data_IF_244244593597
#
_entry.id   IF_244244593597
#
_cell.length_a   1.000
_cell.length_b   1.000
_cell.length_c   1.000
_cell.angle_alpha   90.00
_cell.angle_beta   90.00
_cell.angle_gamma   90.00
#
_symmetry.space_group_name_H-M   'P 1'
#
loop_
_entity.id
_entity.type
_entity.pdbx_description
1 polymer ?
#
# COMPACT_ATOMS: atom_id res chain seq x y z
N UNK A 1 13.97 -4.50 -28.76
CA UNK A 1 13.69 -3.76 -30.43
C UNK A 1 12.91 -2.64 -29.99
N UNK A 2 13.57 -1.02 -30.28
CA UNK A 2 12.66 0.10 -30.57
C UNK A 2 11.71 0.05 -32.06
N UNK A 3 11.00 0.86 -31.81
CA UNK A 3 10.39 0.96 -32.96
C UNK A 3 11.02 1.53 -33.93
N UNK A 4 12.49 2.51 -34.05
CA UNK A 4 12.65 2.83 -34.23
C UNK A 4 13.54 2.44 -35.22
N UNK A 5 14.26 1.31 -34.83
CA UNK A 5 15.09 0.34 -35.44
C UNK A 5 14.86 -0.65 -36.98
N UNK A 6 13.21 -0.51 -37.14
CA UNK A 6 12.21 -1.07 -38.21
C UNK A 6 12.44 -0.46 -39.08
N UNK A 7 12.85 1.29 -38.89
CA UNK A 7 12.67 2.36 -40.04
C UNK A 7 13.83 3.03 -39.92
N UNK A 8 15.15 2.38 -40.02
CA UNK A 8 16.57 3.13 -39.99
C UNK A 8 17.10 3.48 -41.24
N UNK A 9 16.51 3.15 -42.23
CA UNK A 9 16.58 3.84 -43.29
C UNK A 9 15.15 3.67 -44.44
N UNK A 10 14.15 4.71 -43.88
CA UNK A 10 12.85 4.82 -44.51
C UNK A 10 13.17 6.64 -45.01
N UNK A 11 12.93 6.17 -46.59
CA UNK A 11 13.73 7.82 -46.92
C UNK A 11 12.00 8.12 -48.19
N UNK A 12 11.33 9.39 -47.86
CA UNK A 12 10.69 9.49 -48.52
C UNK A 12 10.74 11.01 -49.65
N UNK A 13 9.73 11.21 -50.55
CA UNK A 13 9.80 13.00 -50.99
C UNK A 13 8.44 13.60 -50.31
N UNK A 14 8.86 14.69 -50.14
CA UNK A 14 8.25 15.45 -49.32
C UNK A 14 8.19 17.15 -49.55
N UNK A 15 7.49 17.72 -49.16
CA UNK A 15 7.46 19.25 -49.47
C UNK A 15 8.00 20.18 -48.25
N UNK A 16 8.76 20.67 -48.33
CA UNK A 16 8.97 21.46 -47.07
C UNK A 16 9.29 23.48 -47.38
N UNK A 17 8.28 23.62 -46.69
CA UNK A 17 8.35 25.37 -46.69
C UNK A 17 8.65 25.65 -45.23
N UNK A 18 9.58 26.82 -45.17
CA UNK A 18 10.17 27.00 -43.85
C UNK A 18 9.45 28.10 -43.10
N UNK A 19 8.94 29.49 -44.12
CA UNK A 19 7.77 30.41 -43.97
C UNK A 19 6.74 30.06 -44.64
N UNK A 20 4.78 30.24 -44.37
CA UNK A 20 4.04 30.66 -45.22
C UNK A 20 4.05 31.10 -46.55
N UNK A 21 4.65 32.75 -46.53
CA UNK A 21 5.51 33.32 -47.70
C UNK A 21 6.63 32.44 -48.45
N UNK A 22 7.28 31.82 -47.66
CA UNK A 22 8.45 31.36 -48.84
C UNK A 22 7.80 30.03 -49.73
N UNK A 23 9.17 29.83 -50.62
CA UNK A 23 8.41 28.84 -51.94
C UNK A 23 8.72 27.16 -51.28
N UNK A 24 8.06 26.74 -51.23
CA UNK A 24 7.63 25.38 -51.30
C UNK A 24 8.93 24.48 -52.05
N UNK A 25 10.03 23.45 -51.72
CA UNK A 25 11.18 23.01 -51.71
C UNK A 25 10.62 21.71 -51.74
N UNK A 26 10.67 20.80 -52.93
CA UNK A 26 11.17 19.47 -52.80
C UNK A 26 12.22 19.15 -52.14
N UNK A 27 12.11 18.16 -51.19
CA UNK A 27 13.21 17.39 -49.96
C UNK A 27 12.68 16.20 -50.06
N UNK A 28 14.01 15.55 -49.82
CA UNK A 28 13.81 13.87 -49.20
C UNK A 28 13.55 14.00 -47.63
N UNK A 29 12.80 13.70 -46.77
CA UNK A 29 12.91 13.35 -45.65
C UNK A 29 13.13 12.03 -45.13
N UNK A 30 14.30 11.77 -44.20
CA UNK A 30 14.96 10.28 -43.74
C UNK A 30 14.52 10.23 -42.07
N UNK A 31 13.97 9.10 -41.51
CA UNK A 31 13.84 8.59 -40.04
C UNK A 31 15.12 8.20 -39.32
N UNK A 32 16.07 9.01 -38.66
CA UNK A 32 16.70 8.21 -37.51
C UNK A 32 16.31 7.81 -36.00
N UNK A 33 17.23 7.93 -35.78
CA UNK A 33 16.73 7.41 -34.16
C UNK A 33 15.60 8.48 -33.23
N UNK A 34 15.81 9.99 -33.28
CA UNK A 34 15.70 10.54 -32.70
C UNK A 34 15.02 11.94 -33.34
N UNK A 35 15.38 11.77 -34.80
CA UNK A 35 15.56 12.96 -35.98
C UNK A 35 14.90 12.48 -37.05
N UNK A 36 13.87 13.82 -37.51
CA UNK A 36 13.37 13.50 -39.04
C UNK A 36 14.49 14.73 -39.55
N UNK A 37 15.62 14.30 -40.54
CA UNK A 37 16.31 14.61 -41.41
C UNK A 37 15.84 15.21 -42.79
N UNK A 38 15.35 16.52 -42.86
CA UNK A 38 15.30 17.31 -44.32
C UNK A 38 16.13 17.61 -45.09
N UNK A 39 16.19 16.86 -46.32
CA UNK A 39 17.62 17.57 -46.97
C UNK A 39 17.12 17.64 -48.70
N UNK A 40 17.50 18.13 -49.08
CA UNK A 40 17.73 18.46 -50.53
C UNK A 40 18.20 17.48 -51.47
N UNK A 41 17.43 17.15 -52.52
CA UNK A 41 17.41 16.17 -53.66
C UNK A 41 19.27 16.14 -54.22
N UNK A 42 19.27 16.92 -53.38
CA UNK A 42 21.20 16.31 -53.90
C UNK A 42 22.25 15.88 -52.66
N UNK A 43 20.97 15.37 -51.89
CA UNK A 43 21.61 14.77 -50.18
C UNK A 43 22.30 16.48 -49.84
N UNK A 44 22.10 17.67 -49.73
CA UNK A 44 22.75 18.54 -48.68
C UNK A 44 21.26 18.60 -47.73
N UNK A 45 21.84 18.39 -46.58
CA UNK A 45 20.65 18.23 -45.44
C UNK A 45 20.61 20.04 -45.18
N UNK A 46 19.04 20.49 -45.09
CA UNK A 46 18.44 21.70 -45.04
C UNK A 46 18.27 21.95 -43.85
N UNK A 47 17.38 21.17 -43.19
CA UNK A 47 16.80 20.72 -41.41
C UNK A 47 17.25 19.93 -41.11
N UNK A 48 16.36 19.85 -39.71
CA UNK A 48 16.39 18.53 -39.18
C UNK A 48 15.34 18.76 -37.77
N UNK A 49 14.09 18.06 -37.43
CA UNK A 49 13.25 17.99 -36.45
C UNK A 49 13.32 16.92 -35.67
N UNK A 50 13.10 17.26 -34.39
CA UNK A 50 13.12 16.26 -33.51
C UNK A 50 11.85 15.65 -33.78
N UNK A 51 11.79 14.22 -33.19
CA UNK A 51 10.58 13.09 -34.04
C UNK A 51 9.52 13.69 -32.67
N UNK A 52 10.32 13.36 -31.53
CA UNK A 52 9.12 13.47 -30.25
C UNK A 52 8.24 15.03 -30.47
N UNK A 53 8.73 16.04 -31.15
CA UNK A 53 8.16 17.78 -31.25
C UNK A 53 7.69 17.48 -32.37
N UNK A 54 7.25 16.91 -33.10
CA UNK A 54 6.83 16.81 -34.47
C UNK A 54 4.81 16.28 -33.88
N UNK A 55 4.66 17.81 -34.83
CA UNK A 55 2.81 17.52 -34.86
C UNK A 55 2.05 17.38 -36.08
N UNK A 56 0.59 16.80 -35.88
CA UNK A 56 0.60 16.15 -37.34
C UNK A 56 -0.55 17.62 -37.40
N UNK A 57 -0.90 18.12 -37.95
CA UNK A 57 -1.67 19.54 -38.53
C UNK A 57 -2.98 19.21 -39.38
N UNK A 58 -3.31 18.04 -39.92
CA UNK A 58 -4.19 17.67 -41.04
C UNK A 58 -4.76 16.19 -40.17
N UNK A 59 -4.67 15.90 -39.01
CA UNK A 59 -5.29 14.14 -39.20
C UNK A 59 -6.28 14.01 -39.62
N UNK A 60 -6.04 12.56 -40.17
CA UNK A 60 -7.15 12.06 -40.90
C UNK A 60 -6.94 12.55 -42.70
N UNK A 61 -6.42 13.22 -43.09
CA UNK A 61 -6.04 13.73 -44.62
C UNK A 61 -4.91 14.06 -45.10
N UNK A 62 -4.65 13.43 -46.46
CA UNK A 62 -3.58 13.45 -46.83
C UNK A 62 -3.56 14.61 -48.18
N UNK A 63 -2.25 14.83 -48.50
CA UNK A 63 -0.77 14.84 -47.80
C UNK A 63 -1.01 15.24 -46.29
N UNK A 64 -0.32 14.26 -45.82
CA UNK A 64 0.00 14.97 -44.17
C UNK A 64 1.09 16.02 -44.05
N UNK A 65 0.15 16.88 -43.32
CA UNK A 65 1.30 18.17 -43.13
C UNK A 65 1.33 18.14 -41.15
N UNK A 66 2.92 18.07 -41.28
CA UNK A 66 4.07 18.40 -40.25
C UNK A 66 4.14 19.58 -39.95
N UNK A 67 3.99 19.57 -39.18
CA UNK A 67 5.19 21.01 -38.20
C UNK A 67 6.39 21.17 -37.04
N UNK A 68 7.34 21.06 -36.66
CA UNK A 68 8.05 21.05 -35.74
C UNK A 68 7.33 22.41 -34.46
N UNK A 69 6.85 21.28 -33.96
CA UNK A 69 5.78 22.23 -32.25
C UNK A 69 4.95 23.31 -32.96
N UNK A 70 3.88 23.25 -32.08
CA UNK A 70 3.11 24.47 -32.24
C UNK A 70 3.14 25.90 -32.63
N UNK A 71 4.21 26.42 -32.54
CA UNK A 71 4.67 27.97 -32.73
C UNK A 71 5.48 28.21 -33.69
N UNK A 72 6.24 27.10 -34.57
CA UNK A 72 6.94 27.12 -35.59
C UNK A 72 6.15 27.37 -37.10
N UNK A 73 6.31 28.23 -38.00
CA UNK A 73 5.90 28.58 -39.34
C UNK A 73 5.85 27.04 -40.21
N UNK A 74 7.26 27.05 -39.65
CA UNK A 74 7.74 25.13 -40.60
C UNK A 74 6.74 23.93 -40.84
N UNK A 75 6.75 24.01 -42.20
CA UNK A 75 5.38 23.17 -43.03
C UNK A 75 6.24 21.99 -43.77
N UNK A 76 6.15 20.88 -43.64
CA UNK A 76 6.37 19.72 -44.47
C UNK A 76 5.14 18.62 -44.54
N UNK A 77 5.14 18.84 -45.80
CA UNK A 77 4.13 17.61 -46.36
C UNK A 77 4.47 16.46 -47.00
N UNK A 78 3.63 15.11 -46.18
CA UNK A 78 4.35 14.00 -46.62
C UNK A 78 3.39 13.57 -47.67
N UNK A 79 3.40 12.71 -48.34
CA UNK A 79 2.21 12.02 -49.57
C UNK A 79 2.51 10.22 -49.09
N UNK A 80 3.65 9.97 -48.85
CA UNK A 80 3.72 8.51 -48.92
C UNK A 80 3.68 7.90 -47.50
N UNK A 81 2.50 6.82 -47.88
CA UNK A 81 1.83 6.38 -46.33
C UNK A 81 2.58 5.55 -45.53
N UNK A 82 3.91 4.87 -45.73
CA UNK A 82 5.23 4.15 -45.17
C UNK A 82 5.43 5.37 -44.01
N UNK A 83 6.01 6.64 -45.01
CA UNK A 83 6.58 7.28 -44.19
C UNK A 83 5.85 7.93 -42.83
N UNK A 84 4.39 8.48 -43.35
CA UNK A 84 3.34 8.58 -42.25
C UNK A 84 3.29 7.65 -41.33
N UNK A 85 2.78 6.34 -41.82
CA UNK A 85 2.63 5.22 -40.91
C UNK A 85 4.03 4.92 -39.49
N UNK A 86 5.32 5.34 -40.40
CA UNK A 86 6.74 5.10 -39.26
C UNK A 86 6.20 6.32 -38.32
N UNK A 87 6.06 7.63 -38.76
CA UNK A 87 6.37 8.94 -37.76
C UNK A 87 4.76 8.69 -36.73
N UNK A 88 3.67 8.61 -37.11
CA UNK A 88 2.43 8.15 -36.12
C UNK A 88 2.76 6.80 -35.55
N UNK A 89 3.72 5.62 -35.94
CA UNK A 89 4.35 4.46 -34.77
C UNK A 89 4.85 4.95 -33.55
N UNK A 90 6.10 5.86 -34.31
CA UNK A 90 6.90 6.59 -33.38
C UNK A 90 6.34 7.62 -32.19
N UNK A 91 5.67 8.26 -33.06
CA UNK A 91 5.07 9.47 -31.74
C UNK A 91 3.77 8.86 -31.26
N UNK A 92 3.45 7.37 -31.28
CA UNK A 92 2.32 6.72 -30.62
C UNK A 92 3.27 5.96 -29.60
N UNK A 93 4.37 5.82 -30.01
CA UNK A 93 4.93 5.14 -28.96
C UNK A 93 5.54 5.58 -27.93
N UNK A 94 6.25 7.03 -28.09
CA UNK A 94 6.50 8.39 -27.41
C UNK A 94 5.87 8.68 -26.57
N UNK A 95 4.31 9.31 -27.08
CA UNK A 95 3.33 9.97 -26.73
C UNK A 95 2.16 8.73 -25.82
N UNK A 96 2.57 7.46 -25.99
CA UNK A 96 1.48 6.27 -25.29
C UNK A 96 1.94 6.22 -24.21
N UNK A 97 0.47 6.87 -23.45
CA UNK A 97 -0.01 7.11 -22.61
C UNK A 97 0.73 5.40 -21.75
N UNK A 98 1.91 5.19 -21.00
CA UNK A 98 2.06 3.97 -20.16
C UNK A 98 0.90 3.08 -20.06
N UNK A 99 0.18 2.02 -19.78
CA UNK A 99 -0.32 1.31 -19.82
C UNK A 99 -1.20 1.26 -18.20
N UNK A 100 -2.43 1.20 -17.87
CA UNK A 100 -3.09 1.81 -16.45
C UNK A 100 -2.16 0.38 -15.57
N UNK A 101 -0.76 0.64 -14.77
CA UNK A 101 -0.82 -0.30 -13.87
C UNK A 101 -1.33 -0.23 -12.36
N UNK A 102 -2.76 0.44 -12.91
CA UNK A 102 -3.53 0.64 -11.47
C UNK A 102 -3.78 -0.16 -11.13
N UNK A 103 -3.87 -1.57 -11.54
CA UNK A 103 -4.28 -2.63 -10.63
C UNK A 103 -3.47 -2.86 -9.20
N UNK A 104 -2.00 -3.00 -9.84
CA UNK A 104 -0.71 -3.13 -8.99
C UNK A 104 -0.12 -2.11 -8.19
N UNK A 105 -0.91 -1.12 -8.40
CA UNK A 105 -0.77 0.21 -7.57
C UNK A 105 -1.72 0.03 -6.42
N UNK A 106 -3.24 -0.44 -6.36
CA UNK A 106 -3.89 -0.59 -5.70
C UNK A 106 -3.70 -1.70 -4.78
N UNK A 107 -3.53 -3.13 -5.47
CA UNK A 107 -2.91 -4.04 -4.44
C UNK A 107 -1.67 -3.78 -3.64
N UNK A 108 -0.85 -3.08 -4.08
CA UNK A 108 0.54 -2.57 -3.24
C UNK A 108 -0.51 -1.95 -2.05
N UNK A 109 -1.08 -0.55 -1.99
CA UNK A 109 -1.97 0.06 -1.18
C UNK A 109 -2.76 -0.54 -0.06
N UNK A 110 -3.81 -1.79 -0.72
CA UNK A 110 -4.51 -2.42 0.03
C UNK A 110 -4.12 -3.24 1.03
N UNK A 111 -2.86 -4.12 0.43
CA UNK A 111 -2.23 -5.15 1.46
C UNK A 111 -1.63 -4.79 2.62
N UNK A 112 -0.85 -3.42 2.79
CA UNK A 112 -0.95 -3.12 4.31
C UNK A 112 -1.52 -2.06 4.86
N UNK A 113 -2.56 -1.77 4.09
CA UNK A 113 -4.11 -1.28 5.26
C UNK A 113 -4.65 -2.46 5.24
N UNK A 114 -5.22 -3.74 4.66
CA UNK A 114 -5.67 -4.62 5.56
C UNK A 114 -4.73 -5.32 6.41
N UNK A 115 -3.67 -5.60 6.90
CA UNK A 115 -2.43 -5.80 7.17
C UNK A 115 -2.68 -5.19 9.27
N UNK A 116 -2.81 -4.11 8.56
CA UNK A 116 -3.11 -2.79 9.98
C UNK A 116 -3.99 -2.95 10.51
N UNK A 117 -5.36 -2.87 10.07
CA UNK A 117 -6.84 -2.98 10.16
C UNK A 117 -6.95 -4.54 10.98
N UNK A 118 -6.29 -5.56 10.19
CA UNK A 118 -6.31 -7.13 10.88
C UNK A 118 -5.61 -6.88 12.12
N UNK A 119 -4.91 -6.40 12.52
CA UNK A 119 -3.66 -6.49 12.93
C UNK A 119 -4.17 -5.67 14.80
N UNK A 120 -4.81 -3.93 14.04
CA UNK A 120 -5.52 -3.75 15.25
C UNK A 120 -6.79 -4.49 15.69
N UNK A 121 -7.55 -4.91 14.70
CA UNK A 121 -8.65 -6.01 15.22
C UNK A 121 -8.40 -6.50 16.26
N UNK A 122 -7.26 -7.55 16.34
CA UNK A 122 -6.60 -8.62 17.00
C UNK A 122 -6.25 -8.13 18.03
N UNK A 123 -5.14 -6.81 18.32
CA UNK A 123 -4.68 -6.32 19.45
C UNK A 123 -5.40 -5.33 20.53
N UNK A 124 -6.51 -4.45 19.86
CA UNK A 124 -6.87 -3.43 20.27
C UNK A 124 -7.96 -4.36 21.46
N UNK A 125 -8.48 -4.72 21.50
CA UNK A 125 -9.44 -5.58 22.46
C UNK A 125 -8.46 -5.53 23.76
N UNK A 126 -7.30 -6.71 23.70
CA UNK A 126 -6.61 -7.18 24.43
C UNK A 126 -5.27 -5.79 25.06
N UNK A 127 -5.38 -4.81 24.52
CA UNK A 127 -4.61 -3.42 24.99
C UNK A 127 -5.71 -2.61 25.81
N UNK A 128 -7.20 -2.35 25.35
CA UNK A 128 -8.18 -1.54 25.97
C UNK A 128 -8.20 -2.55 27.39
N UNK A 129 -8.66 -3.90 28.01
CA UNK A 129 -8.48 -4.27 28.88
C UNK A 129 -7.37 -3.88 29.79
N UNK A 130 -6.54 -4.20 29.36
CA UNK A 130 -5.05 -4.24 30.11
C UNK A 130 -5.24 -2.79 30.46
N UNK A 131 -5.12 -1.89 30.12
CA UNK A 131 -5.25 -0.66 30.16
C UNK A 131 -6.43 0.02 31.45
N UNK A 132 -7.85 -0.59 31.17
CA UNK A 132 -8.46 -0.51 32.32
C UNK A 132 -8.40 -1.22 33.22
N UNK A 133 -7.59 -2.76 33.06
CA UNK A 133 -7.33 -3.27 34.87
C UNK A 133 -6.51 -2.36 35.12
N UNK A 134 -4.97 -1.66 34.82
CA UNK A 134 -4.24 -1.20 35.28
C UNK A 134 -4.84 0.08 36.22
N UNK A 135 -5.90 0.42 35.75
CA UNK A 135 -6.43 1.79 36.51
C UNK A 135 -7.85 1.23 37.06
N UNK A 136 -7.46 0.45 38.03
CA UNK A 136 -8.43 -0.22 38.86
C UNK A 136 -7.83 0.00 40.34
N UNK A 137 -8.24 0.94 41.16
CA UNK A 137 -7.40 1.43 42.52
C UNK A 137 -7.36 0.31 43.42
N UNK A 138 -6.54 0.39 44.42
CA UNK A 138 -6.56 -1.30 45.29
C UNK A 138 -7.94 -1.32 46.09
N UNK A 139 -8.33 0.00 46.36
CA UNK A 139 -9.65 0.29 47.34
C UNK A 139 -10.85 -0.50 46.84
N UNK A 140 -10.67 -0.79 45.18
CA UNK A 140 -12.21 -1.10 44.89
C UNK A 140 -11.92 -2.43 44.58
N UNK A 141 -10.56 -3.47 45.12
CA UNK A 141 -10.41 -5.17 45.17
C UNK A 141 -10.33 -5.19 46.22
N UNK A 142 -10.56 -4.40 47.39
CA UNK A 142 -10.78 -4.87 49.06
C UNK A 142 -12.21 -5.14 49.05
N UNK A 143 -13.21 -3.99 48.52
CA UNK A 143 -14.54 -3.83 48.12
C UNK A 143 -15.23 -5.09 47.80
N UNK A 144 -14.92 -5.61 46.51
CA UNK A 144 -15.23 -6.82 45.83
C UNK A 144 -14.94 -8.24 46.55
N UNK A 145 -13.98 -8.02 47.19
CA UNK A 145 -13.11 -9.06 47.58
C UNK A 145 -14.45 -9.05 49.55
N UNK A 146 -14.46 -8.39 49.79
CA UNK A 146 -15.34 -8.98 51.29
C UNK A 146 -16.83 -8.88 51.08
N UNK A 147 -17.82 -8.32 49.84
CA UNK A 147 -18.64 -8.84 48.83
C UNK A 147 -19.18 -10.14 47.83
N UNK A 148 -17.57 -10.58 47.85
CA UNK A 148 -17.24 -11.98 47.56
C UNK A 148 -17.53 -12.86 48.14
N UNK A 149 -16.79 -12.74 49.46
CA UNK A 149 -16.46 -13.34 51.21
C UNK A 149 -17.86 -13.55 51.58
N UNK A 150 -18.81 -12.77 51.51
CA UNK A 150 -20.08 -12.46 51.75
C UNK A 150 -21.41 -13.44 51.17
N UNK A 151 -21.12 -13.22 49.73
CA UNK A 151 -21.56 -14.43 49.48
C UNK A 151 -21.49 -15.84 48.63
N UNK A 152 -19.65 -15.77 49.08
CA UNK A 152 -19.25 -17.50 49.61
C UNK A 152 -19.62 -17.98 50.80
N UNK A 153 -19.79 -17.22 51.58
CA UNK A 153 -20.35 -17.63 52.91
C UNK A 153 -21.59 -17.72 53.19
N UNK A 154 -22.55 -17.43 52.28
CA UNK A 154 -23.84 -17.49 51.97
C UNK A 154 -23.81 -19.23 51.31
N UNK A 155 -23.20 -19.20 50.52
CA UNK A 155 -23.12 -20.68 49.79
C UNK A 155 -22.68 -21.44 49.94
N UNK A 156 -21.47 -21.52 50.81
CA UNK A 156 -20.78 -22.53 51.22
C UNK A 156 -20.77 -22.90 52.54
N UNK A 157 -21.53 -22.02 53.37
CA UNK A 157 -21.35 -21.70 54.87
C UNK A 157 -20.16 -21.06 55.77
N UNK A 158 -20.29 -20.99 57.05
CA UNK A 158 -19.37 -20.49 57.72
C UNK A 158 -18.07 -21.14 58.22
N UNK A 159 -16.86 -20.55 57.95
CA UNK A 159 -15.63 -22.07 57.83
C UNK A 159 -14.87 -22.97 59.51
N UNK A 160 -14.66 -23.88 58.85
CA UNK A 160 -14.80 -24.73 60.17
C UNK A 160 -13.59 -23.87 60.85
N UNK A 161 -13.77 -23.84 61.85
CA UNK A 161 -13.34 -23.00 63.11
C UNK A 161 -13.31 -24.02 64.15
N UNK A 162 -13.09 -25.16 64.02
CA UNK A 162 -12.62 -26.53 64.96
C UNK A 162 -10.86 -26.25 65.10
N UNK A 163 -10.86 -26.10 67.07
CA UNK A 163 -9.61 -25.49 67.15
C UNK A 163 -8.28 -26.53 67.31
N UNK A 164 -8.41 -28.18 66.42
CA UNK A 164 -8.00 -28.51 66.95
C UNK A 164 -7.08 -28.82 65.57
N UNK A 165 -8.57 -28.80 64.63
CA UNK A 165 -8.55 -28.35 62.83
C UNK A 165 -7.36 -26.85 62.32
N UNK A 166 -7.71 -26.29 63.42
CA UNK A 166 -6.82 -24.91 62.73
C UNK A 166 -5.46 -25.12 63.24
N UNK A 167 -5.22 -25.66 64.08
CA UNK A 167 -3.98 -25.88 64.54
C UNK A 167 -2.58 -26.90 63.58
N UNK A 168 -3.60 -27.52 62.90
CA UNK A 168 -3.09 -28.85 62.29
C UNK A 168 -2.82 -28.18 60.88
N UNK A 169 -4.13 -27.11 60.07
CA UNK A 169 -4.03 -26.28 59.25
C UNK A 169 -2.54 -25.59 59.04
N UNK A 170 -2.58 -24.88 60.16
CA UNK A 170 -1.59 -23.78 60.40
C UNK A 170 0.22 -24.37 60.43
N UNK A 171 0.20 -25.65 60.62
CA UNK A 171 1.32 -26.27 60.83
C UNK A 171 1.37 -26.61 59.43
N UNK A 172 0.19 -27.02 58.25
CA UNK A 172 0.51 -27.16 57.29
C UNK A 172 0.83 -26.32 56.31
N UNK A 173 0.17 -25.20 56.60
CA UNK A 173 0.12 -23.57 55.89
C UNK A 173 1.83 -22.91 56.10
N UNK A 174 2.62 -23.31 57.26
CA UNK A 174 3.90 -22.56 57.70
C UNK A 174 4.85 -23.65 56.67
N UNK A 175 4.54 -25.16 56.74
CA UNK A 175 5.24 -26.16 55.52
C UNK A 175 4.82 -25.55 54.47
N UNK A 176 4.05 -25.82 53.49
CA UNK A 176 4.01 -25.28 52.30
C UNK A 176 3.98 -23.80 51.77
N UNK A 177 4.14 -22.89 52.41
CA UNK A 177 4.52 -21.21 52.18
C UNK A 177 5.44 -20.69 53.34
N UNK A 178 6.21 -21.12 53.15
CA UNK A 178 7.40 -20.49 54.26
C UNK A 178 7.51 -18.77 54.15
N UNK A 179 7.68 -18.31 53.18
CA UNK A 179 7.49 -16.75 52.64
C UNK A 179 6.80 -15.83 53.15
N UNK A 180 5.47 -16.98 53.39
CA UNK A 180 3.82 -16.41 53.71
C UNK A 180 3.16 -16.06 52.87
N UNK A 181 2.06 -14.79 53.36
CA UNK A 181 1.47 -14.24 52.43
C UNK A 181 0.40 -15.05 51.47
N UNK A 182 0.22 -16.47 51.53
CA UNK A 182 -1.22 -17.74 51.46
C UNK A 182 -1.81 -18.09 52.80
N UNK A 183 -3.18 -17.92 52.64
CA UNK A 183 -3.47 -17.86 53.86
C UNK A 183 -4.52 -19.63 53.29
N UNK A 184 -4.87 -21.07 54.06
CA UNK A 184 -6.03 -21.72 53.89
C UNK A 184 -6.99 -21.36 54.78
N UNK A 185 -8.16 -21.81 54.05
CA UNK A 185 -9.41 -21.72 54.75
C UNK A 185 -10.33 -22.58 54.25
N UNK A 186 -10.50 -23.88 55.25
CA UNK A 186 -11.65 -24.71 55.33
C UNK A 186 -13.22 -24.37 55.13
N UNK A 187 -14.02 -25.24 54.36
CA UNK A 187 -15.43 -24.38 54.40
C UNK A 187 -15.99 -26.17 54.40
N UNK A 188 -16.93 -25.92 55.03
CA UNK A 188 -18.01 -26.91 55.08
C UNK A 188 -18.50 -27.62 53.98
N UNK A 189 -18.74 -27.24 53.35
CA UNK A 189 -19.66 -27.66 51.72
C UNK A 189 -18.16 -27.53 50.65
N UNK A 190 -18.41 -28.77 50.27
CA UNK A 190 -16.80 -29.31 49.87
C UNK A 190 -17.33 -28.62 47.92
N UNK A 191 -16.08 -27.52 47.65
CA UNK A 191 -15.99 -26.96 46.64
C UNK A 191 -15.51 -28.20 45.88
N UNK A 192 -16.56 -28.54 44.42
CA UNK A 192 -15.42 -30.13 44.21
C UNK A 192 -14.14 -29.79 43.63
N UNK A 193 -13.51 -28.56 43.93
CA UNK A 193 -12.24 -28.62 43.40
C UNK A 193 -11.67 -27.26 44.04
N UNK A 194 -10.42 -27.37 44.76
CA UNK A 194 -9.74 -26.40 45.53
C UNK A 194 -10.00 -24.76 44.59
N UNK A 195 -10.02 -23.43 45.25
CA UNK A 195 -10.18 -22.43 44.84
C UNK A 195 -9.47 -21.85 45.41
N UNK A 196 -8.71 -20.89 44.30
CA UNK A 196 -7.77 -19.68 44.72
C UNK A 196 -8.26 -18.21 44.31
N UNK A 197 -8.12 -17.76 46.13
CA UNK A 197 -8.67 -15.96 45.64
C UNK A 197 -7.93 -15.05 45.49
N UNK A 198 -7.82 -14.06 44.89
CA UNK A 198 -6.94 -13.20 44.21
C UNK A 198 -5.87 -12.46 45.35
N UNK A 199 -6.15 -12.43 46.82
CA UNK A 199 -5.74 -12.29 48.04
C UNK A 199 -4.84 -12.92 48.64
N UNK A 200 -4.69 -13.90 48.09
CA UNK A 200 -3.43 -15.09 48.73
C UNK A 200 -4.38 -16.21 49.39
N UNK A 201 -5.87 -16.02 49.65
CA UNK A 201 -6.45 -17.12 50.15
C UNK A 201 -6.65 -18.19 49.02
N UNK A 202 -6.52 -19.62 49.50
CA UNK A 202 -7.09 -20.83 49.26
C UNK A 202 -8.04 -21.06 49.77
N UNK A 203 -8.99 -21.61 49.16
CA UNK A 203 -10.30 -22.50 50.17
C UNK A 203 -10.08 -23.89 49.44
N UNK A 204 -10.42 -24.68 50.50
CA UNK A 204 -9.81 -26.05 50.81
C UNK A 204 -11.59 -26.86 51.05
#
# INVERSE_FOLDING_TARGET
MTVLAKYQRLEAEAIWRPDPEDQRRDVIVSIGDATLTIGAPNGTAISHWSLPAIERRNSGQRPALYTPGADTPETLEIADDEMIDAIEAVLKAIHGKPGPTGRLRALLIALPVLAVVLAAAMWLPGAITRYTASLVPEGSRAEIGTRLRDEVRRLTGAPCADASGLRALEKLQTRLFPSGGTRLVVLPSALAETAHIPDGTILI
#
